data_IF_116098663957
#
_entry.id   IF_116098663957
#
_cell.length_a   1.000
_cell.length_b   1.000
_cell.length_c   1.000
_cell.angle_alpha   90.00
_cell.angle_beta   90.00
_cell.angle_gamma   90.00
#
_symmetry.space_group_name_H-M   'P 1'
#
loop_
_entity.id
_entity.type
_entity.pdbx_description
1 polymer ?
#
# COMPACT_ATOMS: atom_id res chain seq x y z
N UNK A 1 -10.97 4.78 9.69
CA UNK A 1 -10.58 5.48 8.99
C UNK A 1 -11.54 5.55 7.59
N UNK A 2 -11.03 6.02 6.54
CA UNK A 2 -12.12 6.28 5.81
C UNK A 2 -11.68 5.95 4.47
N UNK A 3 -11.55 5.30 3.37
CA UNK A 3 -11.09 4.89 2.22
C UNK A 3 -12.18 5.14 0.74
N UNK A 4 -11.52 5.46 0.09
CA UNK A 4 -13.28 6.07 -1.45
C UNK A 4 -11.86 4.81 -2.33
N UNK A 5 -13.31 4.01 -3.00
CA UNK A 5 -13.00 3.40 -4.41
C UNK A 5 -13.46 4.52 -5.79
N UNK A 6 -12.50 4.52 -6.32
CA UNK A 6 -13.20 5.16 -7.57
C UNK A 6 -12.65 4.58 -9.01
N UNK A 7 -13.57 4.18 -9.76
CA UNK A 7 -13.41 3.45 -11.39
C UNK A 7 -14.10 4.39 -12.17
N UNK A 8 -12.74 4.39 -13.17
CA UNK A 8 -13.13 5.14 -14.08
C UNK A 8 -13.64 4.45 -15.47
N UNK A 9 -14.69 3.19 -15.58
CA UNK A 9 -14.72 3.02 -16.26
C UNK A 9 -16.28 3.39 -17.69
N UNK A 10 -16.62 4.65 -16.80
CA UNK A 10 -17.06 5.95 -17.67
C UNK A 10 -17.37 7.04 -18.29
N UNK A 11 -17.55 7.71 -18.50
CA UNK A 11 -17.19 8.82 -18.90
C UNK A 11 -17.20 9.79 -17.62
N UNK A 12 -17.75 9.47 -16.51
CA UNK A 12 -18.08 10.05 -15.18
C UNK A 12 -17.32 8.71 -14.20
N UNK A 13 -16.37 9.36 -13.78
CA UNK A 13 -16.16 8.07 -12.49
C UNK A 13 -16.67 8.02 -11.66
N UNK A 14 -17.01 6.65 -10.91
CA UNK A 14 -17.40 6.13 -9.73
C UNK A 14 -16.92 6.20 -8.68
N UNK A 15 -17.42 7.32 -7.68
CA UNK A 15 -17.12 7.15 -6.52
C UNK A 15 -18.02 6.42 -5.34
N UNK A 16 -17.06 5.68 -4.09
CA UNK A 16 -17.74 5.25 -3.28
C UNK A 16 -16.76 4.94 -1.94
N UNK A 17 -17.31 5.81 -1.28
CA UNK A 17 -16.28 5.86 0.46
C UNK A 17 -16.73 4.71 1.16
N UNK A 18 -15.73 4.21 2.00
CA UNK A 18 -16.19 3.00 3.01
C UNK A 18 -15.37 3.34 4.48
N UNK A 19 -15.81 3.12 5.16
CA UNK A 19 -15.15 3.09 6.50
C UNK A 19 -14.29 1.77 7.09
N UNK A 20 -13.14 1.57 8.09
CA UNK A 20 -12.86 0.54 7.98
C UNK A 20 -13.14 0.45 9.74
N UNK A 21 -13.34 -0.87 10.14
CA UNK A 21 -13.76 -1.11 11.44
C UNK A 21 -12.96 -1.17 12.33
N UNK A 22 -12.62 -1.50 13.76
CA UNK A 22 -12.20 -1.45 14.85
C UNK A 22 -10.80 -2.07 14.35
N UNK A 23 -10.66 -3.14 13.52
CA UNK A 23 -9.27 -3.77 13.11
C UNK A 23 -8.75 -3.39 11.96
N UNK A 24 -9.22 -2.33 11.37
CA UNK A 24 -8.70 -1.66 10.15
C UNK A 24 -8.83 -2.04 8.89
N UNK A 25 -9.66 -3.13 8.93
CA UNK A 25 -10.30 -3.90 7.44
C UNK A 25 -11.48 -3.20 7.30
N UNK A 26 -11.75 -2.96 6.03
CA UNK A 26 -12.68 -2.31 5.00
C UNK A 26 -13.60 -3.05 4.36
N UNK A 27 -14.67 -2.78 3.88
CA UNK A 27 -15.32 -4.16 2.67
C UNK A 27 -16.79 -2.81 2.46
N UNK A 28 -16.10 -2.61 0.84
CA UNK A 28 -16.82 -1.63 0.36
C UNK A 28 -18.02 -2.80 -0.84
N UNK A 29 -19.21 -2.67 -0.41
CA UNK A 29 -20.50 -3.50 -1.07
C UNK A 29 -21.33 -2.45 -1.77
N UNK A 30 -21.20 -2.19 -2.68
CA UNK A 30 -22.50 -1.40 -3.62
C UNK A 30 -22.99 -1.61 -4.39
N UNK A 31 -24.64 -1.44 -4.55
CA UNK A 31 -25.38 -1.96 -5.22
C UNK A 31 -24.96 -0.87 -6.54
N UNK A 32 -24.37 0.12 -6.13
CA UNK A 32 -24.01 1.38 -7.27
C UNK A 32 -22.72 0.77 -8.53
N UNK A 33 -21.93 -0.17 -7.56
CA UNK A 33 -20.37 -0.24 -8.27
C UNK A 33 -20.96 -1.58 -8.75
N UNK A 34 -21.15 -2.02 -10.16
CA UNK A 34 -20.43 -3.56 -10.84
C UNK A 34 -19.16 -3.05 -11.17
N UNK A 35 -18.21 -3.43 -9.91
CA UNK A 35 -17.28 -4.18 -11.12
C UNK A 35 -17.17 -5.20 -11.29
N UNK A 36 -16.75 -5.33 -12.59
CA UNK A 36 -16.65 -6.53 -13.50
C UNK A 36 -14.93 -6.95 -13.20
N UNK A 37 -14.31 -8.09 -13.72
CA UNK A 37 -13.16 -8.65 -13.79
C UNK A 37 -12.29 -7.45 -15.23
N UNK A 38 -13.58 -7.18 -15.76
CA UNK A 38 -12.44 -6.52 -17.10
C UNK A 38 -12.54 -4.91 -16.55
N UNK A 39 -13.99 -4.42 -15.69
CA UNK A 39 -13.73 -3.23 -15.62
C UNK A 39 -12.51 -2.79 -14.22
N UNK A 40 -12.20 -3.39 -13.36
CA UNK A 40 -10.97 -3.57 -12.36
C UNK A 40 -9.75 -2.82 -12.58
N UNK A 41 -9.15 -3.02 -13.87
CA UNK A 41 -8.14 -2.69 -13.55
C UNK A 41 -8.02 -0.93 -13.83
N UNK A 42 -9.40 -0.42 -14.07
CA UNK A 42 -9.58 1.07 -14.32
C UNK A 42 -10.47 1.33 -12.63
N UNK A 43 -10.05 0.62 -11.84
CA UNK A 43 -10.48 0.75 -9.97
C UNK A 43 -9.55 1.02 -9.38
N UNK A 44 -9.37 2.13 -8.38
CA UNK A 44 -8.32 2.85 -7.75
C UNK A 44 -9.14 3.01 -5.86
N UNK A 45 -7.92 2.47 -4.88
CA UNK A 45 -8.54 2.69 -3.70
C UNK A 45 -7.80 3.85 -3.13
N UNK A 46 -7.90 4.94 -2.28
CA UNK A 46 -7.49 5.78 -1.70
C UNK A 46 -7.73 6.13 -0.23
N UNK A 47 -6.87 6.25 0.21
CA UNK A 47 -6.86 6.01 2.04
C UNK A 47 -6.94 7.88 1.69
N UNK A 48 -7.99 8.57 2.53
CA UNK A 48 -9.05 9.59 3.26
C UNK A 48 -8.17 10.29 3.99
N UNK A 49 -9.04 9.63 4.85
CA UNK A 49 -8.81 9.81 6.58
C UNK A 49 -8.95 8.97 7.70
N UNK A 50 -8.38 9.47 8.75
CA UNK A 50 -7.68 8.56 10.13
C UNK A 50 -9.09 9.51 10.99
N UNK A 51 -9.76 8.88 12.12
CA UNK A 51 -9.98 9.30 12.94
C UNK A 51 -9.61 8.93 14.07
N UNK A 52 -8.46 8.65 14.07
CA UNK A 52 -7.16 8.74 14.95
C UNK A 52 -6.03 9.93 14.97
N UNK A 53 -6.44 10.73 15.72
CA UNK A 53 -6.17 12.15 16.21
C UNK A 53 -4.25 11.71 16.08
N UNK A 54 -3.68 10.68 16.83
CA UNK A 54 -2.19 11.38 16.60
C UNK A 54 -1.77 10.51 15.21
N UNK A 55 -2.54 9.64 14.52
CA UNK A 55 -2.15 8.73 13.27
C UNK A 55 -3.39 9.35 12.02
N UNK A 56 -3.03 10.57 11.84
CA UNK A 56 -4.19 11.11 10.25
C UNK A 56 -3.46 11.57 9.24
N UNK A 57 -1.82 11.43 8.91
CA UNK A 57 -1.31 11.81 7.88
C UNK A 57 -1.53 10.69 6.45
N UNK A 58 -2.08 10.71 6.00
CA UNK A 58 -2.22 9.65 4.96
C UNK A 58 -0.80 9.70 4.22
N UNK A 59 -0.60 8.50 4.29
CA UNK A 59 1.00 8.37 3.49
C UNK A 59 0.77 7.43 2.06
N UNK A 60 1.63 7.53 1.23
CA UNK A 60 1.75 6.92 0.35
C UNK A 60 2.13 4.96 -0.01
N UNK A 61 2.26 4.65 1.50
CA UNK A 61 2.52 3.06 1.52
C UNK A 61 0.92 2.46 0.50
N UNK A 62 2.14 1.65 -0.19
CA UNK A 62 0.95 0.54 -1.26
C UNK A 62 -0.41 1.49 -2.39
N UNK A 63 0.19 2.55 -2.09
CA UNK A 63 -0.39 3.67 -2.62
C UNK A 63 -1.74 4.20 -2.26
N UNK A 64 -1.81 4.35 -0.86
CA UNK A 64 -3.04 4.85 -0.43
C UNK A 64 -2.92 6.57 -0.71
N UNK A 65 -2.14 6.93 -1.43
CA UNK A 65 -2.28 8.65 -1.56
C UNK A 65 -2.98 9.00 -2.96
N UNK A 66 -1.84 7.58 -4.04
CA UNK A 66 -1.74 8.25 -5.52
C UNK A 66 -2.60 7.15 -6.06
N UNK A 67 -3.20 6.31 -5.29
CA UNK A 67 -4.34 5.37 -5.81
C UNK A 67 -3.70 4.05 -6.03
N UNK A 68 -4.16 3.30 -5.40
CA UNK A 68 -3.55 1.54 -5.17
C UNK A 68 -4.45 0.79 -6.05
N UNK A 69 -4.02 0.11 -7.25
CA UNK A 69 -5.21 -0.81 -7.97
C UNK A 69 -5.67 -1.88 -7.40
N UNK A 70 -6.92 -1.61 -7.84
CA UNK A 70 -7.67 -2.64 -6.81
C UNK A 70 -7.24 -4.21 -7.54
N UNK A 71 -7.16 -5.42 -7.11
CA UNK A 71 -7.16 -6.49 -8.00
C UNK A 71 -7.93 -7.49 -7.49
N UNK A 72 -8.45 -8.27 -8.21
CA UNK A 72 -9.39 -9.54 -7.67
C UNK A 72 -8.01 -10.34 -7.03
N UNK A 73 -8.88 -10.63 -5.90
CA UNK A 73 -8.81 -11.84 -4.84
C UNK A 73 -8.64 -13.22 -4.84
N UNK A 74 -10.56 -13.44 -4.61
CA UNK A 74 -10.73 -15.13 -4.82
C UNK A 74 -12.19 -14.77 -5.10
N UNK A 75 -12.99 -15.51 -5.76
CA UNK A 75 -14.09 -15.61 -5.91
C UNK A 75 -14.88 -16.42 -4.41
N UNK A 76 -16.09 -15.79 -3.82
CA UNK A 76 -16.27 -16.12 -2.94
C UNK A 76 -17.45 -17.02 -2.79
N UNK A 77 -18.14 -17.49 -4.50
CA UNK A 77 -19.49 -18.38 -4.93
C UNK A 77 -20.36 -17.42 -4.67
N UNK A 78 -21.47 -18.36 -4.65
CA UNK A 78 -22.53 -17.59 -4.07
C UNK A 78 -24.05 -17.96 -5.56
N UNK A 79 -24.97 -17.57 -5.54
CA UNK A 79 -25.99 -17.23 -6.35
C UNK A 79 -26.98 -15.56 -6.19
N UNK A 80 -25.75 -14.66 -7.19
CA UNK A 80 -25.38 -14.84 -7.93
C UNK A 80 -23.85 -14.50 -7.79
N UNK A 81 -22.71 -15.71 -8.48
CA UNK A 81 -21.58 -15.50 -8.32
C UNK A 81 -20.79 -14.38 -7.84
N UNK A 82 -20.27 -13.95 -6.85
CA UNK A 82 -19.68 -12.89 -6.04
C UNK A 82 -18.22 -12.98 -6.05
N UNK A 83 -17.27 -12.07 -6.58
CA UNK A 83 -15.96 -12.05 -6.99
C UNK A 83 -15.27 -10.49 -5.70
N UNK A 84 -14.49 -11.46 -4.87
CA UNK A 84 -13.39 -10.66 -4.00
C UNK A 84 -12.26 -9.68 -4.88
N UNK A 85 -11.99 -8.42 -4.33
CA UNK A 85 -11.06 -7.56 -5.06
C UNK A 85 -10.47 -6.60 -3.84
N UNK A 86 -9.25 -6.78 -3.93
CA UNK A 86 -8.61 -5.94 -2.55
C UNK A 86 -7.35 -5.19 -2.98
N UNK A 87 -7.13 -4.10 -2.51
CA UNK A 87 -5.50 -3.66 -3.12
C UNK A 87 -4.70 -3.84 -1.53
N UNK A 88 -3.39 -3.32 -1.59
CA UNK A 88 -2.27 -3.65 -0.10
C UNK A 88 -3.28 -2.42 0.91
N UNK A 89 -2.17 -3.02 2.58
CA UNK A 89 -2.75 -2.44 3.71
C UNK A 89 -1.82 -0.78 3.64
N UNK A 90 -3.04 -0.06 3.59
CA UNK A 90 -2.42 1.49 4.01
C UNK A 90 -2.45 1.93 5.42
N UNK A 91 -1.26 2.80 5.40
CA UNK A 91 -0.86 3.36 6.64
C UNK A 91 -1.21 4.59 6.89
N UNK A 92 -1.47 5.33 7.59
CA UNK A 92 -0.95 6.57 8.16
C UNK A 92 0.08 6.87 9.32
N UNK A 93 0.70 7.93 9.04
CA UNK A 93 1.59 8.72 9.57
C UNK A 93 1.14 9.32 10.85
N UNK A 94 1.87 9.22 11.75
CA UNK A 94 1.30 9.66 13.06
C UNK A 94 1.81 11.64 12.70
N UNK A 95 0.90 11.76 13.05
CA UNK A 95 0.79 13.77 13.00
C UNK A 95 1.20 14.38 13.97
N UNK A 96 1.56 13.61 14.99
CA UNK A 96 2.76 14.15 16.48
C UNK A 96 4.08 13.08 15.73
N UNK A 97 5.10 13.94 14.98
CA UNK A 97 6.17 13.50 15.12
C UNK A 97 7.01 13.29 16.37
N UNK A 98 7.04 12.45 16.90
CA UNK A 98 7.98 12.40 18.19
C UNK A 98 9.23 13.20 17.77
N UNK A 99 10.12 14.07 18.54
CA UNK A 99 11.46 14.54 17.97
C UNK A 99 11.93 13.11 17.94
N UNK A 100 12.57 12.79 16.42
CA UNK A 100 13.20 11.83 15.62
C UNK A 100 13.94 11.28 16.65
N UNK A 101 13.45 10.04 17.54
CA UNK A 101 14.30 9.13 17.98
C UNK A 101 15.06 8.80 17.11
N UNK A 102 16.45 9.44 17.84
CA UNK A 102 17.61 9.32 17.15
C UNK A 102 18.00 7.98 17.02
N UNK A 103 17.95 7.23 15.88
CA UNK A 103 18.12 5.65 16.40
C UNK A 103 19.64 5.34 17.26
N UNK A 104 19.08 4.86 18.21
CA UNK A 104 19.79 4.11 19.23
C UNK A 104 21.63 4.31 18.99
N UNK A 105 22.02 4.96 19.53
CA UNK A 105 23.24 5.15 19.52
C UNK A 105 24.19 3.65 19.09
N UNK A 106 24.27 3.53 17.59
CA UNK A 106 24.34 2.37 17.04
C UNK A 106 25.86 1.77 17.80
N UNK A 107 25.40 0.95 18.30
CA UNK A 107 27.11 0.70 18.75
C UNK A 107 27.91 0.05 17.24
N UNK A 108 28.97 1.46 17.41
CA UNK A 108 29.73 1.45 16.38
C UNK A 108 30.41 -0.14 15.94
N UNK A 109 29.76 -0.70 14.55
CA UNK A 109 30.33 -2.06 14.39
C UNK A 109 31.32 -0.84 13.36
N UNK A 110 32.63 -0.97 14.09
CA UNK A 110 33.65 -0.39 13.06
C UNK A 110 33.65 -0.91 11.33
N UNK A 111 33.42 -0.05 10.38
CA UNK A 111 33.90 -0.41 9.15
C UNK A 111 34.60 -1.57 8.95
N UNK A 112 34.15 -3.23 8.53
CA UNK A 112 35.31 -3.86 7.98
C UNK A 112 36.04 -3.45 7.59
N UNK A 113 37.70 -3.28 8.43
CA UNK A 113 38.91 -3.19 7.26
C UNK A 113 38.79 -3.40 5.95
N UNK A 114 39.08 -2.55 4.78
CA UNK A 114 38.84 -3.50 3.45
C UNK A 114 40.28 -4.59 3.83
N UNK A 115 39.71 -5.42 3.31
CA UNK A 115 41.15 -6.55 3.16
C UNK A 115 42.06 -6.61 1.92
N UNK A 116 43.06 -6.16 2.00
CA UNK A 116 43.92 -6.39 0.74
C UNK A 116 44.03 -7.50 0.36
N UNK A 117 43.60 -6.28 -1.43
CA UNK A 117 43.35 -7.83 -2.22
C UNK A 117 44.56 -8.76 -2.27
N UNK A 118 44.60 -9.76 -3.02
CA UNK A 118 45.97 -10.80 -3.04
C UNK A 118 46.26 -10.11 -4.07
N UNK A 119 47.65 -9.63 -4.40
CA UNK A 119 48.48 -9.90 -5.52
C UNK A 119 48.40 -10.39 -7.15
N UNK A 120 47.86 -9.63 -7.56
CA UNK A 120 47.65 -10.01 -9.39
C UNK A 120 48.90 -11.24 -9.99
N UNK A 121 48.78 -12.21 -10.55
CA UNK A 121 49.91 -13.08 -10.92
C UNK A 121 50.38 -12.54 -11.75
N UNK A 122 51.71 -12.82 -12.58
CA UNK A 122 52.21 -12.37 -13.34
C UNK A 122 52.28 -13.17 -15.10
N UNK A 123 52.31 -11.72 -15.50
CA UNK A 123 51.78 -12.48 -16.99
C UNK A 123 52.71 -13.30 -17.71
N UNK A 124 52.03 -14.80 -18.50
CA UNK A 124 52.42 -15.35 -18.90
C UNK A 124 53.72 -15.20 -19.83
N UNK A 125 55.06 -15.52 -20.01
CA UNK A 125 56.41 -15.55 -20.82
C UNK A 125 55.85 -16.38 -21.79
N UNK A 126 56.13 -15.70 -22.75
CA UNK A 126 55.99 -16.53 -24.17
C UNK A 126 57.96 -17.17 -23.99
#
# INVERSE_FOLDING_TARGET
ATVKLVCNNSRVPMVVEGMTDKNGYFYIESSKVKVTSYGVHKCYLYLVSSAKSPCNIPTNLNGGMRGAPVLFERSLGGNPPTSLFAAGPFAFAPSICPPSASPPPGHSHGAPTPTPSPPHPPPPHH
#
